data_IF_759323425676
#
_entry.id   IF_759323425676
#
_cell.length_a   1.000
_cell.length_b   1.000
_cell.length_c   1.000
_cell.angle_alpha   90.00
_cell.angle_beta   90.00
_cell.angle_gamma   90.00
#
_symmetry.space_group_name_H-M   'P 1'
#
loop_
_entity.id
_entity.type
_entity.pdbx_description
1 polymer ?
#
# COMPACT_ATOMS: atom_id res chain seq x y z
N UNK A 1 21.90 14.89 -11.05
CA UNK A 1 22.38 13.41 -11.39
C UNK A 1 21.36 12.64 -10.71
N UNK A 2 20.05 12.56 -10.38
CA UNK A 2 19.47 11.17 -10.20
C UNK A 2 18.20 11.06 -11.09
N UNK A 3 17.97 12.50 -11.85
CA UNK A 3 16.90 13.01 -12.43
C UNK A 3 17.52 12.77 -14.50
N UNK A 4 19.36 12.69 -14.52
CA UNK A 4 19.79 12.62 -15.35
C UNK A 4 19.77 11.03 -15.65
N UNK A 5 20.44 10.06 -14.34
CA UNK A 5 20.25 8.56 -14.58
C UNK A 5 18.78 8.31 -14.88
N UNK A 6 17.82 8.45 -14.55
CA UNK A 6 16.62 8.36 -15.05
C UNK A 6 16.40 8.21 -16.44
N UNK A 7 16.34 9.91 -16.47
CA UNK A 7 16.13 9.29 -18.28
C UNK A 7 17.07 8.83 -19.64
N UNK A 8 18.33 8.19 -18.84
CA UNK A 8 18.88 7.43 -19.48
C UNK A 8 19.11 6.36 -19.71
N UNK A 9 17.62 5.18 -18.31
CA UNK A 9 17.29 4.28 -17.98
C UNK A 9 15.93 3.74 -18.59
N UNK A 10 15.45 4.59 -18.67
CA UNK A 10 13.76 4.84 -18.25
C UNK A 10 13.02 5.51 -20.06
N UNK A 11 12.26 5.01 -20.46
CA UNK A 11 11.72 4.62 -21.79
C UNK A 11 10.82 5.83 -21.78
N UNK A 12 9.95 6.89 -22.47
CA UNK A 12 9.31 8.00 -21.81
C UNK A 12 8.30 7.78 -22.62
N UNK A 13 7.94 6.78 -23.12
CA UNK A 13 6.34 5.98 -23.53
C UNK A 13 5.89 4.86 -22.41
N UNK A 14 7.01 3.99 -22.08
CA UNK A 14 6.51 3.85 -20.40
C UNK A 14 6.09 4.36 -19.37
N UNK A 15 7.23 6.01 -19.35
CA UNK A 15 6.65 6.47 -18.13
C UNK A 15 5.20 7.43 -18.67
N UNK A 16 5.19 7.53 -19.79
CA UNK A 16 3.92 8.04 -19.77
C UNK A 16 2.36 7.17 -19.31
N UNK A 17 2.73 5.82 -19.96
CA UNK A 17 1.79 4.62 -19.75
C UNK A 17 1.34 4.61 -18.37
N UNK A 18 2.81 4.00 -17.38
CA UNK A 18 2.66 3.64 -16.07
C UNK A 18 1.88 5.24 -15.38
N UNK A 19 2.48 6.37 -15.41
CA UNK A 19 1.50 7.48 -14.54
C UNK A 19 0.35 7.31 -15.49
N UNK A 20 0.00 7.35 -16.65
CA UNK A 20 -1.29 7.55 -17.03
C UNK A 20 -2.29 5.97 -16.20
N UNK A 21 -1.83 5.02 -16.38
CA UNK A 21 -2.30 3.82 -15.08
C UNK A 21 -2.32 4.21 -14.07
N UNK A 22 -1.20 4.73 -13.39
CA UNK A 22 -1.60 5.28 -11.81
C UNK A 22 -2.75 5.83 -11.82
N UNK A 23 -3.03 7.01 -12.54
CA UNK A 23 -4.06 8.34 -12.26
C UNK A 23 -5.44 7.80 -12.95
N UNK A 24 -5.42 7.06 -13.65
CA UNK A 24 -6.62 6.31 -13.54
C UNK A 24 -7.01 4.77 -13.00
N UNK A 25 -6.36 4.64 -12.04
CA UNK A 25 -6.30 3.46 -10.81
C UNK A 25 -7.96 3.94 -10.19
N UNK A 26 -9.04 2.84 -10.82
CA UNK A 26 -10.25 3.31 -9.69
C UNK A 26 -10.58 1.86 -9.27
N UNK A 27 -10.15 0.86 -8.55
CA UNK A 27 -10.41 -0.77 -8.26
C UNK A 27 -12.22 -0.47 -7.82
N UNK A 28 -12.83 0.61 -7.49
CA UNK A 28 -14.31 0.52 -6.85
C UNK A 28 -15.15 0.85 -8.27
N UNK A 29 -14.37 1.23 -9.27
CA UNK A 29 -14.84 1.35 -10.60
C UNK A 29 -16.28 0.80 -11.64
N UNK A 30 -16.14 -0.45 -10.67
CA UNK A 30 -17.14 -1.86 -11.61
C UNK A 30 -18.12 -2.19 -10.23
N UNK A 31 -17.81 -2.18 -9.42
CA UNK A 31 -18.84 -1.58 -7.80
C UNK A 31 -19.13 -0.69 -7.29
N UNK A 32 -19.85 0.18 -8.20
CA UNK A 32 -20.77 1.41 -7.91
C UNK A 32 -20.05 2.60 -7.12
N UNK A 33 -18.65 2.60 -7.65
CA UNK A 33 -17.67 3.03 -6.36
C UNK A 33 -17.92 2.49 -4.92
N UNK A 34 -18.42 1.45 -4.56
CA UNK A 34 -18.21 1.14 -3.25
C UNK A 34 -16.89 -0.18 -2.80
N UNK A 35 -15.74 0.30 -1.85
CA UNK A 35 -14.90 -0.24 -1.86
C UNK A 35 -15.02 -1.29 -1.11
N UNK A 36 -16.04 -1.13 0.11
CA UNK A 36 -16.18 -2.13 0.62
C UNK A 36 -16.48 -3.53 -0.38
N UNK A 37 -17.44 -3.70 -1.31
CA UNK A 37 -17.52 -4.63 -1.80
C UNK A 37 -16.69 -4.96 -3.19
N UNK A 38 -15.77 -3.87 -3.83
CA UNK A 38 -14.63 -4.18 -4.35
C UNK A 38 -13.78 -4.84 -3.77
N UNK A 39 -13.58 -4.82 -2.08
CA UNK A 39 -12.21 -5.92 -1.51
C UNK A 39 -13.17 -7.05 -0.96
N UNK A 40 -14.65 -7.08 -0.91
CA UNK A 40 -15.17 -8.72 -0.51
C UNK A 40 -14.77 -9.98 -1.40
N UNK A 41 -13.85 -9.93 -2.49
CA UNK A 41 -13.38 -10.96 -2.93
C UNK A 41 -11.82 -11.65 -2.10
N UNK A 42 -11.55 -10.48 -1.58
CA UNK A 42 -10.02 -10.54 -0.81
C UNK A 42 -9.99 -12.28 0.19
N UNK A 43 -9.62 -12.92 0.14
CA UNK A 43 -9.31 -13.79 1.55
C UNK A 43 -7.72 -13.95 2.23
N UNK A 44 -7.35 -12.87 1.33
CA UNK A 44 -5.82 -13.03 2.33
C UNK A 44 -6.00 -11.92 3.39
N UNK A 45 -5.67 -12.25 4.89
CA UNK A 45 -4.80 -11.54 5.72
C UNK A 45 -4.37 -10.35 5.26
N UNK A 46 -4.74 -8.74 5.32
CA UNK A 46 -4.13 -7.57 5.28
C UNK A 46 -3.38 -7.14 6.21
N UNK A 47 -1.92 -6.17 5.67
CA UNK A 47 -1.50 -5.32 6.57
C UNK A 47 -1.46 -4.15 6.03
N UNK A 48 -2.08 -3.09 6.26
CA UNK A 48 -1.58 -2.17 5.72
C UNK A 48 -0.71 -0.93 6.02
N UNK A 49 0.04 -0.57 5.94
CA UNK A 49 1.19 0.43 6.16
C UNK A 49 1.25 1.90 5.45
N UNK A 50 1.05 2.97 6.85
CA UNK A 50 1.02 4.30 5.93
C UNK A 50 2.23 4.49 6.99
N UNK A 51 2.41 6.54 6.12
CA UNK A 51 3.63 7.02 6.18
C UNK A 51 3.22 8.73 6.83
N UNK A 52 3.32 9.25 8.26
CA UNK A 52 2.85 9.99 8.38
C UNK A 52 3.08 11.43 7.56
N UNK A 53 4.59 11.23 6.59
CA UNK A 53 4.66 12.45 6.04
C UNK A 53 4.16 12.44 4.36
N UNK A 54 3.36 11.23 3.79
CA UNK A 54 3.30 10.94 2.62
C UNK A 54 2.37 11.72 2.01
N UNK A 55 2.10 12.85 1.05
CA UNK A 55 1.29 13.49 0.65
C UNK A 55 1.06 12.93 -0.73
N UNK A 56 1.50 11.79 -1.13
CA UNK A 56 1.50 11.27 -2.33
C UNK A 56 0.16 10.04 -2.58
N UNK A 57 0.51 9.41 -1.06
CA UNK A 57 -0.50 8.53 -0.46
C UNK A 57 -0.53 8.65 1.10
N UNK A 58 -1.63 9.49 1.31
CA UNK A 58 -1.31 10.03 2.45
C UNK A 58 -2.41 8.81 3.33
N UNK A 59 -1.82 8.81 4.53
CA UNK A 59 -2.32 7.87 5.77
C UNK A 59 -4.03 8.22 5.86
N UNK A 60 -4.75 9.03 5.71
CA UNK A 60 -6.30 9.48 5.31
C UNK A 60 -6.59 8.45 4.50
N UNK A 61 -5.82 8.10 3.03
CA UNK A 61 -6.31 7.00 1.93
C UNK A 61 -5.69 5.58 2.13
N UNK A 62 -4.94 5.55 3.11
CA UNK A 62 -4.53 4.34 4.04
C UNK A 62 -6.05 3.74 4.80
N UNK A 63 -6.20 4.54 5.75
CA UNK A 63 -7.99 4.42 6.69
C UNK A 63 -8.86 4.11 5.94
N UNK A 64 -9.12 4.96 5.18
CA UNK A 64 -10.16 4.53 3.93
C UNK A 64 -10.12 3.10 3.08
N UNK A 65 -9.14 2.54 3.15
CA UNK A 65 -8.32 1.23 2.96
C UNK A 65 -9.18 0.30 3.98
N UNK A 66 -8.99 0.98 4.69
CA UNK A 66 -8.50 -0.32 6.07
C UNK A 66 -10.44 -0.53 6.68
N UNK A 67 -10.77 0.68 6.80
CA UNK A 67 -12.63 0.99 6.99
C UNK A 67 -12.98 0.16 6.15
N UNK A 68 -12.68 -0.19 4.93
CA UNK A 68 -13.29 -0.82 3.70
C UNK A 68 -12.97 -1.85 4.11
N UNK A 69 -12.01 -2.69 4.48
CA UNK A 69 -11.60 -4.02 4.53
C UNK A 69 -12.18 -4.67 6.19
N UNK A 70 -12.37 -3.51 7.02
CA UNK A 70 -13.23 -3.52 7.97
C UNK A 70 -14.37 -4.31 7.52
N UNK A 71 -14.91 -3.27 6.84
CA UNK A 71 -16.55 -3.36 6.64
C UNK A 71 -17.32 -4.68 6.00
N UNK A 72 -16.62 -4.99 5.60
CA UNK A 72 -16.12 -6.51 4.28
C UNK A 72 -15.50 -7.41 5.13
N UNK A 73 -15.49 -7.62 6.59
CA UNK A 73 -15.23 -8.44 7.20
C UNK A 73 -13.67 -9.05 7.40
N UNK A 74 -12.72 -8.23 6.46
CA UNK A 74 -11.69 -8.99 6.54
C UNK A 74 -10.37 -8.59 7.89
N UNK A 75 -10.07 -9.63 8.22
CA UNK A 75 -8.25 -9.78 8.94
C UNK A 75 -7.37 -8.89 8.56
N UNK A 76 -7.24 -7.21 9.29
CA UNK A 76 -6.58 -6.57 8.74
C UNK A 76 -6.00 -5.96 10.00
N UNK A 77 -4.55 -6.03 9.63
CA UNK A 77 -3.69 -4.86 10.46
C UNK A 77 -3.50 -3.74 10.07
N UNK A 78 -3.15 -2.95 10.90
CA UNK A 78 -2.97 -1.30 10.04
C UNK A 78 -1.81 -0.93 10.96
N UNK A 79 -0.85 0.03 10.74
CA UNK A 79 0.33 0.67 11.25
C UNK A 79 0.54 1.92 10.73
N UNK A 80 0.41 2.90 11.13
CA UNK A 80 0.85 4.62 10.63
C UNK A 80 2.01 4.32 11.37
N UNK A 81 3.26 4.84 10.39
CA UNK A 81 4.72 5.24 11.00
C UNK A 81 5.00 6.32 10.85
N UNK A 82 5.78 6.66 11.70
CA UNK A 82 6.25 8.16 12.24
C UNK A 82 7.64 8.20 10.96
N UNK A 83 7.27 9.31 9.51
CA UNK A 83 8.52 9.27 8.94
C UNK A 83 8.26 10.87 8.49
N UNK A 84 9.58 11.16 7.73
CA UNK A 84 9.57 12.69 7.27
C UNK A 84 10.23 12.71 5.79
N UNK A 85 10.41 11.46 5.24
CA UNK A 85 10.82 11.31 4.01
C UNK A 85 9.85 11.58 2.71
N UNK A 86 8.70 11.84 3.37
CA UNK A 86 7.20 11.35 2.38
C UNK A 86 6.99 10.29 1.82
N UNK A 87 6.71 9.67 0.35
CA UNK A 87 6.32 8.92 0.01
C UNK A 87 7.81 7.83 0.03
N UNK A 88 9.12 8.22 -0.27
CA UNK A 88 10.00 7.74 -0.46
C UNK A 88 10.40 6.67 1.18
N UNK A 89 9.70 6.84 2.28
CA UNK A 89 9.92 6.09 3.36
C UNK A 89 9.69 4.84 3.08
N UNK A 90 8.78 4.41 2.69
CA UNK A 90 9.18 3.17 2.32
C UNK A 90 10.06 2.02 2.00
N UNK A 91 10.93 3.00 0.94
CA UNK A 91 12.08 2.65 0.99
C UNK A 91 13.29 2.33 1.76
N UNK A 92 13.39 3.40 3.08
CA UNK A 92 14.38 3.74 3.66
C UNK A 92 14.22 2.68 4.86
N UNK A 93 15.85 2.60 5.31
CA UNK A 93 14.86 1.90 6.92
C UNK A 93 15.19 2.39 7.86
N UNK A 94 14.13 2.15 8.04
CA UNK A 94 13.06 2.67 9.45
C UNK A 94 12.97 1.22 10.52
N UNK A 95 13.53 1.35 11.63
CA UNK A 95 13.62 0.54 12.58
C UNK A 95 12.30 -0.19 12.80
N UNK A 96 11.19 0.81 13.05
CA UNK A 96 10.10 0.70 13.46
C UNK A 96 9.21 -0.15 12.16
N UNK A 97 9.21 0.61 10.72
CA UNK A 97 8.26 -0.04 9.70
C UNK A 97 9.05 -1.56 9.37
N UNK A 98 10.34 -1.74 9.46
CA UNK A 98 10.84 -3.44 9.61
C UNK A 98 10.46 -4.62 10.64
N UNK A 99 10.36 -3.48 11.86
CA UNK A 99 10.19 -4.27 13.09
C UNK A 99 8.35 -5.07 12.40
N UNK A 100 7.66 -4.37 12.28
CA UNK A 100 6.42 -4.41 12.01
C UNK A 100 6.11 -5.57 10.99
N UNK A 101 6.78 -5.08 9.76
CA UNK A 101 6.67 -6.09 8.72
C UNK A 101 6.85 -7.32 9.10
N UNK A 102 8.07 -7.36 9.79
CA UNK A 102 8.63 -8.47 10.03
C UNK A 102 7.71 -9.41 11.19
N UNK A 103 7.25 -8.76 12.09
CA UNK A 103 6.63 -9.35 13.29
C UNK A 103 5.20 -10.04 12.32
N UNK A 104 4.76 -9.14 11.55
CA UNK A 104 3.28 -9.78 10.53
C UNK A 104 3.87 -10.87 9.65
N UNK A 105 5.21 -10.98 8.93
CA UNK A 105 5.53 -11.87 8.47
C UNK A 105 5.37 -13.11 9.20
N UNK A 106 6.09 -13.27 10.35
CA UNK A 106 5.86 -14.14 11.24
C UNK A 106 5.08 -14.78 11.66
N UNK A 107 4.12 -14.03 11.84
CA UNK A 107 2.55 -14.24 11.78
C UNK A 107 1.78 -15.44 10.49
N UNK A 108 2.05 -14.52 9.59
CA UNK A 108 2.05 -15.34 8.18
C UNK A 108 2.56 -16.97 8.52
N UNK A 109 3.65 -16.87 8.29
CA UNK A 109 4.50 -17.95 8.65
C UNK A 109 4.14 -19.21 9.21
N UNK A 110 3.75 -18.84 10.72
CA UNK A 110 2.78 -19.42 11.55
C UNK A 110 1.57 -20.26 11.32
N UNK A 111 0.78 -19.02 10.93
CA UNK A 111 -0.55 -19.62 10.52
C UNK A 111 -0.24 -20.52 9.10
N UNK A 112 0.38 -20.33 8.35
CA UNK A 112 0.24 -21.70 7.53
C UNK A 112 1.33 -22.38 7.78
N UNK A 113 1.69 -22.91 8.67
CA UNK A 113 2.46 -24.11 9.72
C UNK A 113 1.10 -24.51 10.23
N UNK A 114 0.02 -23.87 10.57
CA UNK A 114 -0.65 -24.48 11.62
C UNK A 114 -2.20 -25.10 10.46
N UNK A 115 -2.02 -24.68 9.11
CA UNK A 115 -3.24 -25.62 8.12
C UNK A 115 -2.39 -26.67 7.35
#
# INVERSE_FOLDING_TARGET
YQSENFAERFDANTYLLMTKALDYYDPAQEFDHDLAKTLEPIQAKCLVLSFTSDWRFSPERSQEIVNALLSSGKDVTYAEIEAHQGHDAFLMDIPRYHEIFKTYMQRVLADGEAQ
#
